data_IF_404183874053
#
_entry.id   IF_404183874053
#
_cell.length_a   1.000
_cell.length_b   1.000
_cell.length_c   1.000
_cell.angle_alpha   90.00
_cell.angle_beta   90.00
_cell.angle_gamma   90.00
#
_symmetry.space_group_name_H-M   'P 1'
#
loop_
_entity.id
_entity.type
_entity.pdbx_description
1 polymer ?
#
# COMPACT_ATOMS: atom_id res chain seq x y z
N UNK A 1 10.64 -27.11 -6.10
CA UNK A 1 8.82 -26.88 -5.52
C UNK A 1 8.57 -25.50 -5.31
N UNK A 2 7.55 -24.47 -6.18
CA UNK A 2 7.14 -23.93 -6.55
C UNK A 2 7.05 -22.99 -5.03
N UNK A 3 7.46 -22.05 -4.85
CA UNK A 3 7.12 -21.14 -3.34
C UNK A 3 5.62 -21.03 -3.02
N UNK A 4 5.49 -21.14 -1.86
CA UNK A 4 3.51 -20.93 -1.59
C UNK A 4 3.22 -19.35 -1.57
N UNK A 5 2.84 -18.80 -2.25
CA UNK A 5 2.13 -17.60 -2.27
C UNK A 5 0.39 -17.96 -1.16
N UNK A 6 0.70 -16.45 -0.17
CA UNK A 6 -0.56 -16.64 0.42
C UNK A 6 -1.25 -15.14 0.17
N UNK A 7 -2.76 -15.34 -0.66
CA UNK A 7 -3.28 -13.69 -1.58
C UNK A 7 -4.06 -13.67 0.06
N UNK A 8 -3.87 -12.25 0.20
CA UNK A 8 -4.65 -11.63 1.30
C UNK A 8 -5.29 -10.16 1.00
N UNK A 9 -6.61 -10.55 0.40
CA UNK A 9 -7.68 -9.63 0.18
C UNK A 9 -8.23 -9.21 1.66
N UNK A 10 -8.27 -7.91 1.73
CA UNK A 10 -8.79 -6.88 2.89
C UNK A 10 -10.07 -6.33 1.84
N UNK A 11 -11.34 -6.53 2.30
CA UNK A 11 -12.62 -6.45 1.83
C UNK A 11 -13.73 -5.60 2.91
N UNK A 12 -13.70 -4.62 2.18
CA UNK A 12 -14.99 -3.85 3.39
C UNK A 12 -16.27 -3.39 2.07
N UNK A 13 -17.21 -3.49 2.09
CA UNK A 13 -18.44 -3.23 0.95
C UNK A 13 -17.71 -3.57 -0.32
N UNK A 14 -17.23 -4.72 -0.79
CA UNK A 14 -16.52 -4.57 -2.49
C UNK A 14 -17.70 -5.83 -3.16
N UNK A 15 -18.40 -5.39 -2.97
CA UNK A 15 -19.82 -6.83 -3.88
C UNK A 15 -19.68 -6.54 -5.20
N UNK A 16 -19.24 -5.30 -5.30
CA UNK A 16 -19.01 -4.65 -7.14
C UNK A 16 -18.21 -5.27 -7.84
N UNK A 17 -17.22 -5.81 -6.76
CA UNK A 17 -15.38 -6.10 -7.46
C UNK A 17 -15.17 -7.16 -6.67
N UNK A 18 -15.71 -7.87 -5.86
CA UNK A 18 -15.19 -9.04 -4.99
C UNK A 18 -14.81 -9.93 -6.08
N UNK A 19 -16.35 -10.56 -6.57
CA UNK A 19 -16.61 -11.62 -7.34
C UNK A 19 -15.59 -11.56 -8.72
N UNK A 20 -15.49 -10.29 -8.81
CA UNK A 20 -14.39 -10.62 -10.33
C UNK A 20 -12.35 -10.34 -9.90
N UNK A 21 -12.59 -9.94 -8.90
CA UNK A 21 -11.14 -10.29 -8.38
C UNK A 21 -10.79 -11.51 -7.87
N UNK A 22 -11.41 -12.66 -7.11
CA UNK A 22 -11.32 -13.91 -7.07
C UNK A 22 -11.01 -14.42 -8.44
N UNK A 23 -12.36 -14.62 -9.22
CA UNK A 23 -12.37 -15.02 -10.61
C UNK A 23 -11.13 -14.78 -11.06
N UNK A 24 -10.40 -13.74 -11.34
CA UNK A 24 -9.50 -13.28 -12.21
C UNK A 24 -8.13 -13.66 -11.67
N UNK A 25 -7.55 -14.46 -9.90
CA UNK A 25 -7.28 -14.77 -8.83
C UNK A 25 -7.25 -16.24 -9.23
N UNK A 26 -8.02 -16.96 -9.81
CA UNK A 26 -8.34 -18.45 -9.53
C UNK A 26 -7.60 -18.68 -11.32
N UNK A 27 -7.56 -17.88 -12.09
CA UNK A 27 -6.77 -17.79 -13.60
C UNK A 27 -5.64 -17.62 -13.93
N UNK A 28 -5.11 -17.25 -12.60
CA UNK A 28 -3.21 -17.05 -12.80
C UNK A 28 -2.76 -17.81 -12.92
N UNK A 29 -1.51 -17.98 -13.68
CA UNK A 29 -0.44 -19.21 -14.32
C UNK A 29 0.78 -18.96 -12.85
N UNK A 30 -0.44 -19.38 -11.87
CA UNK A 30 0.18 -19.85 -10.52
C UNK A 30 -0.23 -20.79 -10.14
N UNK A 31 0.02 -22.41 -9.63
CA UNK A 31 -0.74 -22.94 -9.02
C UNK A 31 -0.63 -23.25 -7.09
N UNK A 32 0.70 -23.23 -7.18
CA UNK A 32 1.01 -23.40 -5.48
C UNK A 32 0.21 -21.88 -4.87
N UNK A 33 -0.52 -21.47 -4.57
CA UNK A 33 -1.39 -20.51 -3.78
C UNK A 33 -2.51 -20.79 -2.82
N UNK A 34 -2.97 -19.79 -1.57
CA UNK A 34 -3.54 -20.10 -1.31
C UNK A 34 -4.79 -18.04 -1.29
N UNK A 35 -5.94 -18.29 -0.99
CA UNK A 35 -6.39 -17.28 -0.70
C UNK A 35 -7.64 -17.11 0.34
N UNK A 36 -6.64 -15.80 1.20
CA UNK A 36 -7.65 -15.54 2.43
C UNK A 36 -8.24 -14.01 2.19
N UNK A 37 -9.45 -14.00 2.12
CA UNK A 37 -10.65 -12.60 2.36
C UNK A 37 -10.57 -12.51 3.50
N UNK A 38 -10.21 -10.99 3.95
CA UNK A 38 -10.56 -10.33 5.46
C UNK A 38 -11.86 -9.63 4.77
N UNK A 39 -13.06 -9.97 5.46
CA UNK A 39 -13.82 -8.91 5.76
C UNK A 39 -14.31 -8.07 6.79
N UNK A 40 -13.72 -6.51 6.49
CA UNK A 40 -14.25 -5.90 7.92
C UNK A 40 -15.19 -5.31 7.98
N UNK A 41 -15.75 -6.17 7.95
CA UNK A 41 -17.38 -5.86 8.95
C UNK A 41 -18.03 -4.90 7.20
N UNK A 42 -18.48 -5.82 6.60
CA UNK A 42 -18.87 -5.14 5.43
C UNK A 42 -20.49 -5.20 5.55
N UNK A 43 -21.31 -4.48 4.91
CA UNK A 43 -22.73 -4.56 4.67
C UNK A 43 -23.79 -4.42 3.57
N UNK A 44 -22.75 -4.34 2.75
CA UNK A 44 -23.12 -5.30 1.46
C UNK A 44 -22.85 -6.12 1.32
N UNK A 45 -24.19 -7.06 -0.23
CA UNK A 45 -23.63 -8.30 -0.40
C UNK A 45 -21.91 -9.09 -0.68
N UNK A 46 -21.06 -8.09 -0.13
CA UNK A 46 -19.70 -9.14 -0.20
C UNK A 46 -19.12 -10.55 0.03
N UNK A 47 -20.03 -10.64 1.57
CA UNK A 47 -20.26 -11.94 1.87
C UNK A 47 -21.27 -12.98 2.08
N UNK A 48 -21.65 -12.63 1.40
CA UNK A 48 -23.01 -13.67 0.97
C UNK A 48 -22.93 -13.71 -1.13
N UNK A 49 -21.85 -12.90 -1.36
CA UNK A 49 -21.22 -13.23 -2.94
C UNK A 49 -20.08 -14.36 -2.82
N UNK A 50 -18.86 -14.44 -2.15
CA UNK A 50 -17.96 -14.84 -1.16
C UNK A 50 -18.42 -16.34 -0.80
N UNK A 51 -19.48 -16.29 0.07
CA UNK A 51 -20.04 -17.70 0.51
C UNK A 51 -20.41 -18.69 -0.52
N UNK A 52 -21.18 -17.83 -1.33
CA UNK A 52 -21.86 -18.76 -2.37
C UNK A 52 -21.39 -19.07 -3.23
N UNK A 53 -20.06 -18.18 -3.78
CA UNK A 53 -19.16 -18.64 -5.19
C UNK A 53 -18.09 -18.88 -5.09
N UNK A 54 -17.75 -19.18 -3.45
CA UNK A 54 -15.75 -19.56 -3.97
C UNK A 54 -15.37 -20.34 -2.32
N UNK A 55 -16.65 -20.71 -1.43
CA UNK A 55 -16.54 -21.54 -0.41
C UNK A 55 -15.51 -22.73 -0.27
N UNK A 56 -15.36 -22.83 -1.35
CA UNK A 56 -13.96 -24.27 -1.56
C UNK A 56 -12.63 -23.78 -1.74
N UNK A 57 -12.92 -22.13 -2.83
CA UNK A 57 -11.64 -22.17 -2.90
C UNK A 57 -10.93 -20.17 -1.61
N UNK A 58 -11.86 -20.36 -1.23
CA UNK A 58 -11.74 -19.05 -0.40
C UNK A 58 -11.43 -19.34 1.38
N UNK A 59 -10.60 -19.13 2.07
CA UNK A 59 -10.43 -18.62 3.06
C UNK A 59 -10.90 -17.26 3.85
N UNK A 60 -12.66 -17.11 3.91
CA UNK A 60 -13.17 -16.25 4.94
C UNK A 60 -13.26 -16.11 6.08
N UNK A 61 -12.36 -14.35 6.43
CA UNK A 61 -12.65 -14.48 8.12
C UNK A 61 -13.42 -13.27 8.34
N UNK A 62 -14.72 -13.06 8.92
CA UNK A 62 -15.30 -12.08 9.02
C UNK A 62 -14.79 -10.93 10.46
N UNK A 63 -14.39 -9.79 10.01
CA UNK A 63 -14.23 -9.00 11.60
C UNK A 63 -15.59 -7.65 11.25
N UNK A 64 -15.11 -6.93 12.44
CA UNK A 64 -15.30 -5.71 12.62
C UNK A 64 -14.61 -5.04 12.12
N UNK A 65 -15.14 -3.37 11.30
CA UNK A 65 -14.58 -2.53 10.63
C UNK A 65 -13.32 -2.71 11.54
N UNK A 66 -11.53 -2.83 11.57
CA UNK A 66 -10.43 -2.68 12.28
C UNK A 66 -9.39 -1.67 11.69
N UNK A 67 -10.06 -1.20 10.39
CA UNK A 67 -9.26 -1.02 9.32
C UNK A 67 -8.32 -1.45 8.65
N UNK A 68 -7.60 -1.07 7.33
CA UNK A 68 -6.90 -2.14 6.41
C UNK A 68 -5.56 -2.58 7.02
N UNK A 69 -4.76 -1.90 7.82
CA UNK A 69 -3.74 -2.11 8.09
C UNK A 69 -3.94 -3.25 9.12
N UNK A 70 -4.94 -3.33 9.99
CA UNK A 70 -5.20 -4.15 11.06
C UNK A 70 -5.88 -5.52 10.53
N UNK A 71 -6.53 -5.44 9.21
CA UNK A 71 -6.99 -6.17 8.49
C UNK A 71 -5.89 -6.68 7.56
N UNK A 72 -5.05 -6.59 7.03
CA UNK A 72 -3.62 -6.95 6.36
C UNK A 72 -2.80 -7.98 7.21
N UNK A 73 -2.82 -7.01 8.43
CA UNK A 73 -1.85 -7.71 9.82
C UNK A 73 -2.84 -9.50 10.12
N UNK A 74 -4.23 -9.38 10.50
CA UNK A 74 -5.20 -10.86 10.47
C UNK A 74 -5.18 -11.79 9.03
N UNK A 75 -4.80 -11.28 8.09
CA UNK A 75 -4.83 -12.17 6.72
C UNK A 75 -3.64 -12.93 6.61
N UNK A 76 -2.42 -12.18 7.35
CA UNK A 76 -1.08 -12.22 7.14
C UNK A 76 -1.03 -13.51 8.36
N UNK A 77 -1.31 -13.15 9.46
CA UNK A 77 -1.01 -14.09 10.71
C UNK A 77 -1.75 -15.55 10.55
N UNK A 78 -3.00 -15.44 9.52
CA UNK A 78 -3.52 -16.55 9.14
C UNK A 78 -3.27 -17.33 7.71
N UNK A 79 -2.12 -16.70 7.47
CA UNK A 79 -1.28 -17.39 6.17
C UNK A 79 -0.35 -17.99 6.22
N UNK A 80 0.03 -19.41 5.43
CA UNK A 80 1.26 -20.04 5.68
C UNK A 80 2.00 -19.85 4.30
N UNK A 81 1.92 -18.93 3.42
CA UNK A 81 2.68 -19.07 2.10
C UNK A 81 3.98 -18.55 2.63
N UNK A 82 5.27 -18.92 1.76
CA UNK A 82 6.74 -18.37 1.35
C UNK A 82 6.45 -16.83 1.19
N UNK A 83 5.74 -16.07 0.55
CA UNK A 83 5.43 -15.07 0.08
C UNK A 83 3.67 -14.69 0.34
N UNK A 84 3.72 -13.19 0.60
CA UNK A 84 2.32 -12.69 1.07
C UNK A 84 1.88 -11.67 -0.23
N UNK A 85 0.95 -12.14 -0.68
CA UNK A 85 0.60 -10.78 -1.59
C UNK A 85 -0.57 -10.23 -1.01
N UNK A 86 -0.75 -8.93 -0.86
CA UNK A 86 -1.89 -8.24 -0.31
C UNK A 86 -2.47 -7.52 -1.08
N UNK A 87 -3.58 -7.44 -1.54
CA UNK A 87 -4.66 -6.91 -2.31
C UNK A 87 -5.66 -6.53 -2.28
N UNK A 88 -6.18 -5.85 -2.96
CA UNK A 88 -7.77 -4.72 -3.08
C UNK A 88 -8.72 -5.62 -3.66
N UNK A 89 -10.07 -5.61 -2.94
CA UNK A 89 -10.66 -6.35 -3.41
C UNK A 89 -11.11 -6.01 -5.54
N UNK A 90 -10.76 -5.07 -5.80
CA UNK A 90 -11.25 -3.88 -6.85
C UNK A 90 -10.02 -4.38 -7.54
N UNK A 91 -9.12 -5.67 -7.67
CA UNK A 91 -7.95 -6.13 -8.54
C UNK A 91 -8.68 -6.69 -9.25
N UNK A 92 -8.05 -6.78 -10.53
CA UNK A 92 -8.19 -7.50 -11.50
C UNK A 92 -6.78 -8.25 -12.07
N UNK A 93 -6.67 -9.38 -11.47
CA UNK A 93 -5.06 -10.05 -11.69
C UNK A 93 -5.27 -10.11 -13.19
N UNK A 94 -3.99 -10.00 -13.85
CA UNK A 94 -3.69 -10.74 -15.04
C UNK A 94 -3.19 -11.82 -15.03
N UNK A 95 -2.75 -12.98 -16.22
CA UNK A 95 -2.15 -14.14 -15.40
C UNK A 95 -1.07 -14.65 -15.29
N UNK A 96 0.15 -14.01 -15.33
CA UNK A 96 1.47 -13.60 -15.08
C UNK A 96 1.78 -13.04 -13.99
N UNK A 97 0.72 -12.48 -13.59
CA UNK A 97 1.05 -11.29 -12.34
C UNK A 97 2.32 -11.79 -11.05
N UNK A 98 1.68 -13.31 -10.29
CA UNK A 98 2.41 -13.74 -9.22
C UNK A 98 3.71 -14.18 -9.92
N UNK A 99 3.74 -14.89 -10.89
CA UNK A 99 5.10 -15.56 -11.34
C UNK A 99 5.96 -14.77 -11.63
N UNK A 100 5.68 -13.49 -11.89
CA UNK A 100 6.75 -12.64 -12.63
C UNK A 100 7.12 -11.66 -11.04
N UNK A 101 6.07 -11.54 -10.14
CA UNK A 101 6.49 -11.35 -8.82
C UNK A 101 7.87 -11.90 -7.95
N UNK A 102 7.31 -13.48 -8.29
CA UNK A 102 8.26 -14.29 -7.04
C UNK A 102 9.41 -14.26 -7.83
N UNK A 103 9.46 -14.76 -8.85
CA UNK A 103 10.47 -14.40 -10.24
C UNK A 103 11.81 -13.29 -9.68
N UNK A 104 11.15 -12.15 -9.45
CA UNK A 104 12.43 -11.38 -9.60
C UNK A 104 12.25 -11.02 -7.85
N UNK A 105 11.32 -11.83 -7.02
CA UNK A 105 11.80 -11.45 -5.39
C UNK A 105 12.51 -12.38 -5.30
N UNK A 106 13.12 -13.92 -6.16
CA UNK A 106 14.44 -15.07 -5.69
C UNK A 106 15.66 -14.70 -6.34
N UNK A 107 15.81 -13.89 -7.56
CA UNK A 107 16.60 -13.26 -8.24
C UNK A 107 17.69 -12.52 -6.97
N UNK A 108 17.43 -12.34 -5.86
CA UNK A 108 18.07 -11.43 -4.60
C UNK A 108 17.64 -11.86 -3.41
N UNK A 109 18.09 -11.71 -2.40
CA UNK A 109 18.01 -12.43 -0.86
C UNK A 109 17.25 -10.74 -0.32
N UNK A 110 18.11 -9.51 -0.72
CA UNK A 110 17.57 -8.54 -0.37
C UNK A 110 16.33 -7.77 -1.38
N UNK A 111 15.39 -8.75 -2.12
CA UNK A 111 14.33 -8.34 -2.52
C UNK A 111 13.56 -8.69 -2.08
N UNK A 112 12.56 -7.90 -1.49
CA UNK A 112 11.53 -7.99 -0.53
C UNK A 112 10.45 -8.14 -0.57
N UNK A 113 9.93 -6.83 -1.61
CA UNK A 113 8.92 -6.75 -1.69
C UNK A 113 8.94 -6.43 -3.40
N UNK A 114 7.99 -6.68 -4.53
CA UNK A 114 7.43 -6.30 -5.64
C UNK A 114 5.92 -5.95 -5.82
N UNK A 115 5.76 -4.92 -6.95
CA UNK A 115 4.47 -4.91 -7.64
C UNK A 115 4.80 -4.79 -8.93
N UNK A 116 3.61 -5.30 -9.71
CA UNK A 116 3.71 -4.95 -11.14
C UNK A 116 3.15 -3.41 -11.57
N UNK A 117 2.67 -3.76 -12.98
CA UNK A 117 2.95 -2.73 -13.24
C UNK A 117 1.20 -2.38 -13.13
N UNK A 118 0.26 -1.72 -12.77
CA UNK A 118 -0.95 -1.13 -12.20
C UNK A 118 -1.79 -0.52 -13.42
N UNK A 119 -2.63 -0.49 -14.34
CA UNK A 119 -3.55 -0.20 -15.19
C UNK A 119 -4.79 0.26 -14.93
N UNK A 120 -5.34 0.91 -15.19
CA UNK A 120 -6.96 1.28 -14.66
C UNK A 120 -7.48 0.75 -15.17
N UNK A 121 -8.85 0.22 -14.61
CA UNK A 121 -10.04 -0.96 -14.87
C UNK A 121 -11.53 -0.10 -14.80
N UNK A 122 -12.13 -0.33 -15.92
CA UNK A 122 -13.47 0.36 -15.78
C UNK A 122 -14.55 -1.00 -15.42
N UNK A 123 -14.94 -0.79 -13.99
CA UNK A 123 -15.77 -2.43 -13.55
C UNK A 123 -17.29 -2.11 -14.20
N UNK A 124 -17.65 -0.75 -14.82
CA UNK A 124 -18.83 -0.63 -14.88
C UNK A 124 -19.33 -1.17 -16.63
N UNK A 125 -18.09 -0.71 -17.27
CA UNK A 125 -17.79 -1.03 -18.87
C UNK A 125 -17.09 -2.33 -18.66
N UNK A 126 -16.54 -3.43 -17.75
CA UNK A 126 -15.91 -4.20 -18.54
C UNK A 126 -14.27 -4.05 -18.81
N UNK A 127 -14.24 -2.66 -18.41
CA UNK A 127 -13.14 -2.45 -19.94
C UNK A 127 -11.57 -2.26 -19.02
N UNK A 128 -10.15 -2.46 -19.98
CA UNK A 128 -9.16 -2.00 -19.58
C UNK A 128 -9.02 -0.48 -20.16
N UNK A 129 -8.51 0.54 -19.02
CA UNK A 129 -8.26 1.46 -19.61
C UNK A 129 -6.25 1.95 -19.77
N UNK A 130 -6.18 2.37 -20.99
CA UNK A 130 -4.60 2.26 -21.11
C UNK A 130 -4.39 3.59 -20.49
N UNK A 131 -4.36 3.72 -19.16
CA UNK A 131 -3.83 4.53 -18.06
C UNK A 131 -3.20 3.99 -16.82
N UNK A 132 -2.28 4.56 -16.30
CA UNK A 132 -1.01 3.68 -15.28
C UNK A 132 -1.64 4.04 -13.95
N UNK A 133 -2.13 3.31 -13.40
CA UNK A 133 -2.54 3.54 -11.62
C UNK A 133 -1.19 3.47 -10.61
N UNK A 134 -0.58 2.77 -11.28
CA UNK A 134 0.89 1.95 -10.26
C UNK A 134 1.93 1.75 -10.94
N UNK A 135 3.33 2.11 -11.07
CA UNK A 135 4.64 1.79 -11.36
C UNK A 135 5.16 1.66 -10.12
N UNK A 136 4.39 0.93 -9.19
CA UNK A 136 5.56 1.88 -7.89
C UNK A 136 5.44 2.88 -7.06
N UNK A 137 5.26 3.27 -5.69
CA UNK A 137 5.88 4.43 -4.95
C UNK A 137 6.96 5.02 -5.26
N UNK A 138 7.18 6.09 -5.18
CA UNK A 138 8.27 7.23 -4.83
C UNK A 138 7.85 8.22 -3.53
N UNK A 139 8.77 8.28 -2.89
CA UNK A 139 8.95 9.39 -1.87
C UNK A 139 9.72 10.22 -2.12
N UNK A 140 9.40 11.37 -2.48
CA UNK A 140 10.09 12.45 -2.59
C UNK A 140 10.81 13.25 -0.98
N UNK A 141 12.04 14.38 -1.56
CA UNK A 141 12.32 14.81 -0.20
C UNK A 141 11.55 15.80 0.60
N UNK A 142 10.02 15.79 0.00
CA UNK A 142 9.20 16.50 0.98
C UNK A 142 8.64 15.36 1.85
N UNK A 143 9.21 14.41 1.47
CA UNK A 143 8.59 12.88 2.30
C UNK A 143 6.87 12.99 1.75
N UNK A 144 6.74 13.29 0.80
CA UNK A 144 5.04 13.18 -0.45
C UNK A 144 5.54 11.92 -0.59
N UNK A 145 4.71 10.34 -0.52
CA UNK A 145 4.48 9.66 -1.29
C UNK A 145 3.58 9.60 -2.63
N UNK A 146 3.93 9.19 -3.51
CA UNK A 146 2.72 9.36 -4.59
C UNK A 146 2.87 7.60 -5.60
N UNK A 147 1.93 7.63 -6.87
CA UNK A 147 2.60 6.47 -7.17
C UNK A 147 2.85 6.94 -8.77
N UNK A 148 4.10 5.87 -9.26
CA UNK A 148 5.03 6.63 -10.27
C UNK A 148 3.81 6.02 -11.21
N UNK A 149 3.59 7.24 -12.15
CA UNK A 149 3.09 7.07 -13.90
C UNK A 149 1.69 7.31 -13.15
N UNK A 150 1.12 7.69 -12.17
CA UNK A 150 0.26 7.83 -11.74
C UNK A 150 -1.03 9.08 -12.73
N UNK A 151 -2.17 8.58 -13.40
CA UNK A 151 -3.01 9.22 -14.67
C UNK A 151 -2.02 9.32 -15.32
N UNK A 152 -1.20 8.80 -15.93
CA UNK A 152 -0.91 8.82 -17.56
C UNK A 152 -1.11 7.34 -18.35
N UNK A 153 -1.19 8.19 -19.99
CA UNK A 153 -1.22 6.91 -20.82
C UNK A 153 0.13 6.59 -20.57
N UNK A 154 -0.56 4.99 -20.75
CA UNK A 154 0.84 3.87 -20.52
C UNK A 154 1.45 4.15 -22.53
N UNK A 155 2.29 4.34 -22.78
CA UNK A 155 2.79 4.31 -23.71
C UNK A 155 4.41 3.89 -23.42
N UNK A 156 4.62 2.72 -23.16
CA UNK A 156 5.52 2.22 -22.61
C UNK A 156 6.78 2.68 -21.81
N UNK A 157 6.58 3.88 -21.29
CA UNK A 157 7.24 5.27 -20.70
C UNK A 157 7.75 4.18 -19.22
N UNK A 158 7.26 3.55 -18.65
CA UNK A 158 7.80 2.32 -18.05
C UNK A 158 7.60 1.19 -17.64
N UNK A 159 8.22 0.73 -19.25
CA UNK A 159 8.25 -0.70 -19.42
C UNK A 159 9.92 -1.10 -19.36
N UNK A 160 10.19 -0.86 -17.98
CA UNK A 160 11.49 -1.12 -17.38
C UNK A 160 11.58 -1.49 -16.33
N UNK A 161 11.56 -2.54 -15.65
CA UNK A 161 11.99 -3.26 -14.30
C UNK A 161 12.84 -2.53 -13.25
N UNK A 162 12.88 -2.08 -12.16
CA UNK A 162 13.40 -1.27 -11.77
C UNK A 162 13.28 -1.13 -9.90
N UNK A 163 14.12 -0.72 -9.07
CA UNK A 163 14.06 -0.72 -7.59
C UNK A 163 13.06 0.56 -8.05
N UNK A 164 12.39 0.60 -6.67
CA UNK A 164 11.45 1.94 -6.33
C UNK A 164 11.47 2.60 -4.83
N UNK A 165 10.96 3.32 -4.50
CA UNK A 165 11.12 3.62 -2.78
C UNK A 165 9.66 2.22 -2.26
N UNK A 166 8.69 2.12 -2.40
CA UNK A 166 7.90 1.13 -2.26
C UNK A 166 6.77 0.43 -3.15
N UNK A 167 6.34 -0.37 -2.84
CA UNK A 167 4.81 -1.10 -3.64
C UNK A 167 3.71 -0.20 -3.06
N UNK A 168 2.78 -0.71 -3.73
CA UNK A 168 1.61 0.10 -3.53
C UNK A 168 0.65 -1.39 -2.77
N UNK A 169 -0.19 -0.67 -2.04
CA UNK A 169 -1.33 -2.05 -0.81
C UNK A 169 -2.01 -2.39 -2.07
N UNK A 170 -2.13 -1.72 -3.08
CA UNK A 170 -3.56 -2.91 -3.60
C UNK A 170 -3.25 -3.76 -4.40
N UNK A 171 -2.02 -4.57 -5.05
CA UNK A 171 -1.33 -5.97 -5.23
C UNK A 171 0.01 -5.68 -5.28
N UNK A 172 0.18 -5.81 -3.60
CA UNK A 172 1.81 -5.98 -3.30
C UNK A 172 2.34 -7.32 -2.84
N UNK A 173 3.39 -8.11 -3.30
CA UNK A 173 3.55 -9.38 -3.23
C UNK A 173 5.03 -9.41 -2.36
N UNK A 174 4.82 -9.45 -0.97
CA UNK A 174 6.04 -9.69 0.02
C UNK A 174 6.60 -10.76 0.36
N UNK A 175 8.06 -10.66 0.72
CA UNK A 175 8.79 -11.76 1.23
C UNK A 175 8.53 -12.14 2.66
N UNK A 176 7.55 -13.26 3.43
CA UNK A 176 7.17 -13.10 4.68
C UNK A 176 8.82 -12.99 5.57
N UNK A 177 9.87 -14.09 4.95
CA UNK A 177 11.60 -13.81 6.06
C UNK A 177 11.10 -12.43 6.11
N UNK A 178 11.16 -11.34 5.30
CA UNK A 178 11.29 -9.93 5.22
C UNK A 178 10.59 -9.10 6.32
N UNK A 179 9.03 -9.79 6.11
CA UNK A 179 7.90 -9.21 7.10
C UNK A 179 8.15 -9.72 8.95
N UNK A 180 8.72 -10.75 8.76
CA UNK A 180 9.01 -11.52 9.87
C UNK A 180 9.85 -10.07 10.65
N UNK A 181 11.72 -10.13 9.89
CA UNK A 181 12.49 -9.04 10.29
C UNK A 181 11.79 -7.77 10.57
N UNK A 182 10.94 -7.31 10.04
CA UNK A 182 10.60 -5.89 10.37
C UNK A 182 9.44 -5.57 10.95
N UNK A 183 8.77 -7.00 11.59
CA UNK A 183 7.32 -6.75 12.32
C UNK A 183 8.34 -6.26 13.93
N UNK A 184 7.08 -5.51 14.28
CA UNK A 184 7.21 -4.50 15.76
C UNK A 184 5.85 -4.98 16.35
N UNK A 185 5.62 -4.89 17.57
CA UNK A 185 4.87 -5.52 18.67
C UNK A 185 4.32 -6.40 17.50
N UNK A 186 4.06 -6.95 17.32
CA UNK A 186 3.36 -8.52 16.66
C UNK A 186 2.79 -7.93 15.62
N UNK A 187 3.27 -6.97 14.77
CA UNK A 187 2.19 -6.48 14.25
C UNK A 187 3.66 -5.76 12.52
N UNK A 188 2.92 -6.22 11.62
CA UNK A 188 3.29 -6.26 10.08
C UNK A 188 2.92 -4.74 9.64
N UNK A 189 2.22 -4.65 9.45
CA UNK A 189 1.08 -3.11 9.25
C UNK A 189 1.02 -2.72 10.54
N UNK A 190 1.40 -1.12 10.62
CA UNK A 190 1.06 -0.19 11.91
C UNK A 190 -0.42 0.00 12.12
N UNK A 191 -0.93 -1.15 12.81
CA UNK A 191 -2.62 -0.91 13.41
C UNK A 191 -2.88 0.20 13.50
N UNK A 192 -2.03 1.73 14.41
CA UNK A 192 -1.83 3.03 14.57
C UNK A 192 -2.60 3.95 13.06
N UNK A 193 -2.33 2.82 12.40
CA UNK A 193 -2.53 4.00 11.01
C UNK A 193 -4.17 3.96 10.63
N UNK A 194 -5.06 1.90 10.79
CA UNK A 194 -6.24 2.69 10.13
C UNK A 194 -6.07 2.07 8.83
N UNK A 195 -6.16 3.52 8.26
CA UNK A 195 -5.64 3.32 6.44
C UNK A 195 -5.00 4.28 6.43
N UNK A 196 -4.26 3.82 4.75
CA UNK A 196 -3.74 5.45 4.09
C UNK A 196 -2.64 5.07 4.80
N UNK A 197 -0.79 5.30 4.21
CA UNK A 197 0.24 5.28 4.57
C UNK A 197 1.10 4.18 5.39
N UNK A 198 -0.12 3.03 5.56
CA UNK A 198 0.69 2.04 5.81
C UNK A 198 1.86 1.38 4.82
N UNK A 199 1.57 1.14 3.59
CA UNK A 199 1.70 1.03 2.72
C UNK A 199 3.69 1.79 2.57
N UNK A 200 3.70 3.08 2.37
CA UNK A 200 4.65 3.69 2.47
C UNK A 200 5.72 3.31 4.23
N UNK A 201 4.32 3.02 4.96
CA UNK A 201 5.79 3.03 6.24
C UNK A 201 6.20 1.67 6.31
N UNK A 202 5.57 0.33 6.14
CA UNK A 202 5.69 -0.96 5.61
C UNK A 202 7.28 -0.50 4.87
N UNK A 203 7.18 -0.19 3.44
CA UNK A 203 8.39 0.08 2.80
C UNK A 203 9.52 1.21 3.29
N UNK A 204 9.60 2.03 3.39
CA UNK A 204 10.32 2.37 4.51
C UNK A 204 11.21 1.99 5.74
N UNK A 205 10.35 0.95 6.51
CA UNK A 205 10.93 0.11 7.36
C UNK A 205 11.66 -1.24 6.57
N UNK A 206 11.31 -1.80 5.51
CA UNK A 206 11.80 -2.62 4.52
C UNK A 206 13.48 -1.89 3.90
N UNK A 207 13.38 -0.48 3.34
CA UNK A 207 14.29 0.15 2.79
C UNK A 207 15.25 0.15 4.12
N UNK A 208 15.09 0.51 5.57
CA UNK A 208 15.98 0.93 6.55
C UNK A 208 16.70 -0.14 7.01
N UNK A 209 15.76 -1.56 7.07
CA UNK A 209 16.50 -2.91 7.01
C UNK A 209 17.20 -3.28 6.33
N UNK A 210 17.51 -2.25 4.83
CA UNK A 210 18.30 -2.84 3.73
C UNK A 210 17.75 -3.54 2.68
N UNK A 211 16.69 -3.84 3.17
CA UNK A 211 15.79 -4.35 1.46
C UNK A 211 15.46 -3.46 0.43
N UNK A 212 15.17 -4.62 -0.28
CA UNK A 212 14.54 -3.35 -1.88
C UNK A 212 13.50 -3.51 -2.06
N UNK A 213 12.45 -2.58 -2.58
CA UNK A 213 11.16 -3.05 -3.30
C UNK A 213 11.63 -2.84 -4.31
N UNK A 214 10.41 -3.86 -5.06
CA UNK A 214 11.12 -3.87 -7.18
C UNK A 214 9.63 -3.05 -7.70
N UNK A 215 9.53 -2.65 -8.85
CA UNK A 215 8.64 -2.78 -10.14
C UNK A 215 9.01 -3.44 -11.04
N UNK A 216 8.38 -4.45 -11.29
CA UNK A 216 8.24 -5.45 -12.65
C UNK A 216 7.54 -5.16 -14.06
N UNK A 217 7.36 -4.23 -15.18
CA UNK A 217 6.56 -3.68 -15.51
C UNK A 217 5.80 -5.08 -16.80
N UNK A 218 6.71 -6.48 -16.46
CA UNK A 218 6.19 -7.27 -17.18
C UNK A 218 4.67 -8.08 -16.29
N UNK A 219 4.71 -7.72 -15.11
CA UNK A 219 3.57 -8.07 -13.95
C UNK A 219 2.35 -7.26 -14.40
N UNK A 220 1.84 -7.39 -14.98
CA UNK A 220 0.88 -6.39 -15.37
C UNK A 220 -1.09 -7.05 -14.75
N UNK A 221 -1.41 -5.95 -13.96
CA UNK A 221 -2.69 -6.23 -13.33
C UNK A 221 -3.64 -4.92 -13.37
N UNK A 222 -4.84 -5.09 -12.95
CA UNK A 222 -5.80 -3.90 -13.34
C UNK A 222 -6.36 -3.64 -12.11
N UNK A 223 -6.88 -2.03 -11.24
CA UNK A 223 -7.49 -1.90 -10.74
C UNK A 223 -8.37 -0.57 -11.00
N UNK A 224 -9.61 -1.13 -10.51
CA UNK A 224 -10.99 -0.14 -10.53
C UNK A 224 -10.99 0.98 -9.56
N UNK A 225 -9.23 1.63 -9.58
CA UNK A 225 -9.41 3.10 -8.99
C UNK A 225 -9.92 4.27 -9.83
N UNK A 226 -11.31 4.36 -9.52
CA UNK A 226 -12.67 5.70 -10.13
C UNK A 226 -11.59 6.44 -10.88
N UNK A 227 -11.96 7.09 -12.66
CA UNK A 227 -11.63 7.90 -12.93
C UNK A 227 -11.02 9.60 -12.31
N UNK A 228 -11.43 9.64 -11.42
CA UNK A 228 -11.56 11.04 -10.60
C UNK A 228 -9.58 11.70 -10.60
N UNK A 229 -9.06 11.55 -11.37
CA UNK A 229 -8.14 12.05 -11.61
C UNK A 229 -7.88 13.49 -12.82
N UNK A 230 -8.19 14.62 -11.72
CA UNK A 230 -7.74 16.10 -12.15
C UNK A 230 -6.55 16.24 -12.56
N UNK A 231 -5.91 16.79 -13.79
CA UNK A 231 -4.81 17.03 -13.52
C UNK A 231 -5.15 18.68 -13.48
N UNK A 232 -4.22 19.61 -12.08
CA UNK A 232 -4.46 20.85 -11.68
C UNK A 232 -4.49 21.43 -10.39
N UNK A 233 -4.29 22.42 -10.27
CA UNK A 233 -4.29 22.78 -8.72
C UNK A 233 -5.38 23.16 -8.55
N UNK A 234 -6.39 23.00 -8.88
CA UNK A 234 -8.49 23.57 -8.69
C UNK A 234 -8.29 22.32 -8.77
N UNK A 235 -8.07 21.49 -9.40
CA UNK A 235 -8.78 20.04 -9.53
C UNK A 235 -8.49 19.12 -8.42
N UNK A 236 -7.11 18.84 -8.01
CA UNK A 236 -6.86 18.66 -6.81
C UNK A 236 -7.10 18.87 -5.71
N UNK A 237 -7.83 20.71 -5.39
CA UNK A 237 -8.24 20.64 -4.08
C UNK A 237 -9.92 20.29 -4.78
N UNK A 238 -10.77 20.43 -5.00
CA UNK A 238 -11.83 20.09 -5.31
C UNK A 238 -12.51 18.25 -5.03
N UNK A 239 -11.36 17.69 -5.74
CA UNK A 239 -11.01 16.23 -5.21
C UNK A 239 -10.96 15.84 -3.94
N UNK A 240 -10.11 16.74 -3.26
CA UNK A 240 -9.56 16.64 -1.71
C UNK A 240 -11.43 17.10 -0.67
N UNK A 241 -11.35 17.72 -1.43
CA UNK A 241 -12.97 18.97 -0.59
C UNK A 241 -14.08 17.84 -0.92
N UNK A 242 -14.28 16.46 -1.70
CA UNK A 242 -15.09 15.53 -1.64
C UNK A 242 -14.78 14.41 -1.32
N UNK A 243 -13.56 14.28 -0.35
CA UNK A 243 -13.28 13.13 0.49
C UNK A 243 -14.10 13.37 1.73
N UNK A 244 -14.53 12.38 2.30
CA UNK A 244 -14.74 12.46 3.87
C UNK A 244 -13.40 12.85 4.66
N UNK A 245 -14.53 14.10 6.05
CA UNK A 245 -13.64 14.46 7.07
C UNK A 245 -12.72 13.34 7.31
N UNK A 246 -13.44 12.22 7.76
CA UNK A 246 -12.12 11.11 8.32
C UNK A 246 -11.18 10.78 7.83
N UNK A 247 -10.97 10.32 6.02
CA UNK A 247 -10.52 10.74 5.36
C UNK A 247 -9.34 11.14 4.96
N UNK A 248 -9.39 12.51 5.14
CA UNK A 248 -8.62 13.68 5.21
C UNK A 248 -7.76 13.63 6.45
N UNK A 249 -8.60 13.96 7.51
CA UNK A 249 -7.98 13.57 9.10
C UNK A 249 -6.88 12.27 9.52
N UNK A 250 -7.03 11.18 9.15
CA UNK A 250 -6.30 10.16 9.06
C UNK A 250 -5.02 9.81 8.29
N UNK A 251 -5.26 10.84 6.84
CA UNK A 251 -3.93 10.50 6.23
C UNK A 251 -3.07 11.93 6.79
N UNK A 252 -3.72 12.59 6.95
CA UNK A 252 -2.93 14.13 7.65
C UNK A 252 -2.22 13.64 8.66
N UNK A 253 -2.92 12.87 9.58
CA UNK A 253 -2.53 12.14 10.93
C UNK A 253 -1.02 11.31 10.82
N UNK A 254 -1.17 10.16 9.77
CA UNK A 254 -0.92 9.27 9.64
C UNK A 254 0.84 9.38 8.62
N UNK A 255 0.87 10.98 8.23
CA UNK A 255 1.80 11.78 7.18
C UNK A 255 3.24 12.03 8.60
N UNK A 256 1.94 12.42 9.94
CA UNK A 256 3.26 12.68 10.92
C UNK A 256 3.86 11.57 12.03
N UNK A 257 2.70 10.55 11.61
CA UNK A 257 3.39 9.53 12.38
C UNK A 257 4.22 8.72 12.06
N UNK A 258 3.88 8.39 10.52
CA UNK A 258 5.38 7.97 9.69
C UNK A 258 6.19 8.67 9.73
N UNK A 259 7.06 10.07 9.91
CA UNK A 259 7.60 10.87 10.24
C UNK A 259 8.23 10.46 11.35
N UNK A 260 7.42 10.35 12.49
CA UNK A 260 8.00 10.26 13.67
C UNK A 260 8.79 8.74 13.70
N UNK A 261 7.97 8.19 13.57
CA UNK A 261 8.32 6.47 13.38
C UNK A 261 9.97 6.42 12.19
N UNK A 262 10.06 6.84 11.12
CA UNK A 262 10.77 6.82 10.63
C UNK A 262 11.69 7.32 10.20
N UNK A 263 11.95 8.74 9.82
CA UNK A 263 12.54 9.40 9.62
C UNK A 263 13.92 9.75 10.38
N UNK A 264 14.97 10.04 9.92
CA UNK A 264 16.07 9.80 10.83
C UNK A 264 16.92 11.24 10.74
N UNK A 265 17.57 11.73 11.89
CA UNK A 265 18.11 13.08 12.18
C UNK A 265 18.86 13.23 10.82
N UNK A 266 19.85 12.51 10.45
CA UNK A 266 20.64 13.15 8.89
C UNK A 266 19.66 13.90 7.64
N UNK A 267 18.85 12.85 7.31
CA UNK A 267 18.20 13.57 6.14
C UNK A 267 17.14 14.75 6.56
N UNK A 268 16.53 14.52 7.80
CA UNK A 268 15.26 15.67 8.40
C UNK A 268 16.15 16.81 8.56
N UNK A 269 17.42 17.21 8.62
CA UNK A 269 18.57 18.42 8.92
C UNK A 269 18.67 18.78 7.35
N UNK A 270 18.59 17.98 6.88
CA UNK A 270 18.96 18.33 5.04
C UNK A 270 17.75 18.80 4.56
N UNK A 271 16.50 18.59 4.94
CA UNK A 271 15.07 18.48 3.80
C UNK A 271 13.94 19.46 4.48
N UNK A 272 14.18 19.56 6.24
CA UNK A 272 13.71 20.26 6.95
C UNK A 272 12.23 21.47 6.56
N UNK A 273 13.08 22.04 5.52
CA UNK A 273 12.44 23.39 4.97
C UNK A 273 11.62 22.48 4.11
N UNK A 274 11.82 21.78 3.26
CA UNK A 274 11.02 20.81 2.09
C UNK A 274 9.83 20.32 2.94
N UNK A 275 10.04 19.31 4.01
CA UNK A 275 9.27 18.72 5.25
C UNK A 275 7.83 19.70 5.47
N UNK A 276 8.71 20.94 6.11
CA UNK A 276 7.45 21.83 6.34
C UNK A 276 6.98 22.27 5.70
N UNK A 277 7.23 22.97 4.55
CA UNK A 277 6.51 23.24 3.35
C UNK A 277 5.45 22.57 2.69
N UNK A 278 5.81 20.82 2.78
CA UNK A 278 4.41 20.11 2.80
C UNK A 278 3.37 20.13 3.92
N UNK A 279 4.14 19.74 4.97
CA UNK A 279 3.20 19.82 6.16
C UNK A 279 2.40 21.61 6.30
N UNK A 280 2.84 22.52 5.87
CA UNK A 280 2.01 23.90 6.01
C UNK A 280 0.84 23.74 5.11
N UNK A 281 1.21 23.16 4.18
CA UNK A 281 0.38 23.01 2.83
C UNK A 281 -1.16 22.37 3.55
N UNK A 282 -0.67 21.14 3.92
CA UNK A 282 -2.08 20.57 4.98
C UNK A 282 -2.97 22.05 6.19
N UNK A 283 -2.05 22.70 6.58
CA UNK A 283 -2.58 23.55 8.23
C UNK A 283 -3.21 24.97 7.40
N UNK A 284 -2.70 25.17 6.17
CA UNK A 284 -3.46 25.91 5.51
C UNK A 284 -4.70 25.84 4.30
N UNK A 285 -4.44 24.47 3.90
CA UNK A 285 -6.03 23.88 3.17
C UNK A 285 -6.97 23.48 4.19
N UNK A 286 -6.67 22.97 5.57
CA UNK A 286 -7.48 22.95 6.76
C UNK A 286 -8.32 24.33 7.69
N UNK A 287 -6.94 25.26 7.34
CA UNK A 287 -7.97 26.53 7.44
C UNK A 287 -8.86 26.83 7.09
N UNK A 288 -8.79 26.79 5.63
CA UNK A 288 -9.38 27.53 4.72
C UNK A 288 -10.80 26.61 4.14
N UNK A 289 -10.59 25.41 4.20
CA UNK A 289 -11.59 24.51 3.79
C UNK A 289 -12.23 23.63 4.47
N UNK A 290 -11.45 22.77 6.00
CA UNK A 290 -11.94 21.58 6.61
C UNK A 290 -11.27 21.80 8.24
N UNK A 291 -12.05 23.02 8.67
CA UNK A 291 -11.55 23.13 10.06
C UNK A 291 -11.62 21.72 11.04
N UNK A 292 -12.74 21.37 10.68
CA UNK A 292 -12.45 19.72 11.43
C UNK A 292 -11.41 18.90 11.96
N UNK A 293 -11.06 19.02 10.66
CA UNK A 293 -9.42 18.17 10.73
C UNK A 293 -8.47 18.17 11.55
N UNK A 294 -8.64 19.50 12.09
CA UNK A 294 -7.99 19.91 13.62
C UNK A 294 -7.66 19.14 15.13
N UNK A 295 -8.65 18.64 14.70
CA UNK A 295 -9.21 17.82 16.21
C UNK A 295 -7.84 16.37 15.67
N UNK A 296 -7.66 15.94 14.73
CA UNK A 296 -6.76 14.93 14.82
C UNK A 296 -5.04 15.78 15.04
N UNK A 297 -4.92 16.21 15.24
CA UNK A 297 -3.69 17.01 16.04
C UNK A 297 -3.82 16.43 17.49
N UNK A 298 -4.81 16.51 18.25
CA UNK A 298 -4.85 15.76 19.85
C UNK A 298 -4.30 13.98 19.49
N UNK A 299 -4.63 13.50 18.22
CA UNK A 299 -4.60 11.66 18.02
C UNK A 299 -3.19 11.96 18.09
N UNK A 300 -2.32 12.99 16.85
CA UNK A 300 -1.20 12.71 16.58
C UNK A 300 -0.40 13.07 17.65
N UNK A 301 -0.79 14.13 18.69
CA UNK A 301 -0.20 14.17 19.89
C UNK A 301 -0.33 12.91 21.22
N UNK A 302 -1.25 11.94 20.87
CA UNK A 302 -1.57 10.81 21.68
C UNK A 302 -0.45 9.59 20.99
N UNK A 303 -0.52 9.57 19.86
CA UNK A 303 0.27 8.83 19.29
C UNK A 303 1.67 9.01 19.00
N UNK A 304 2.14 9.82 19.39
CA UNK A 304 3.93 10.45 19.02
C UNK A 304 4.51 9.36 19.88
N UNK A 305 3.96 9.23 21.45
CA UNK A 305 5.29 8.57 21.88
C UNK A 305 5.34 6.92 21.71
N UNK A 306 4.07 6.69 21.12
CA UNK A 306 4.16 4.89 21.02
C UNK A 306 4.62 5.21 19.54
N UNK A 307 4.71 5.61 18.32
CA UNK A 307 5.66 6.28 17.07
C UNK A 307 7.23 6.42 17.39
N UNK A 308 7.65 7.23 18.61
CA UNK A 308 8.89 7.70 19.05
C UNK A 308 9.40 6.20 19.50
N UNK A 309 8.43 5.16 20.53
CA UNK A 309 9.28 3.80 20.87
C UNK A 309 9.47 2.54 19.57
N UNK A 310 9.02 2.68 18.69
CA UNK A 310 8.74 1.96 17.51
C UNK A 310 9.84 2.86 16.86
N UNK A 311 10.63 3.97 16.37
CA UNK A 311 11.06 4.36 15.80
C UNK A 311 12.48 3.52 17.01
N UNK A 312 13.07 3.94 18.01
CA UNK A 312 13.95 3.13 18.87
C UNK A 312 14.32 1.40 18.06
N UNK A 313 13.52 0.65 18.10
CA UNK A 313 13.81 -0.79 17.80
C UNK A 313 13.79 -0.44 16.07
N UNK A 314 13.42 0.89 15.30
CA UNK A 314 14.11 0.67 13.38
C UNK A 314 14.98 0.73 13.16
N UNK A 315 15.45 1.88 14.59
CA UNK A 315 16.81 2.85 14.38
C UNK A 315 17.88 1.83 14.61
N UNK A 316 17.47 0.77 16.08
CA UNK A 316 18.51 -0.12 16.47
C UNK A 316 18.75 -1.61 15.02
N UNK A 317 18.04 -1.45 14.34
CA UNK A 317 17.87 -2.43 13.26
C UNK A 317 18.93 -1.81 11.88
N UNK A 318 18.70 -0.53 11.96
CA UNK A 318 18.88 0.22 10.48
C UNK A 318 20.16 -0.35 9.86
N UNK A 319 20.44 -0.89 8.61
CA UNK A 319 21.36 -1.10 7.95
C UNK A 319 21.87 -0.08 6.83
N UNK A 320 21.17 0.84 6.58
CA UNK A 320 21.59 1.23 5.53
C UNK A 320 22.34 2.15 6.33
N UNK A 321 23.34 3.30 5.71
CA UNK A 321 24.73 4.47 5.99
C UNK A 321 22.96 5.71 6.00
N UNK A 322 23.47 6.96 6.41
CA UNK A 322 22.51 7.91 6.07
C UNK A 322 22.29 8.46 4.60
N UNK A 323 23.70 8.45 3.52
CA UNK A 323 23.47 8.96 2.59
C UNK A 323 23.28 7.80 1.73
N UNK A 324 22.88 7.04 1.92
CA UNK A 324 21.90 5.79 1.19
C UNK A 324 20.64 5.89 1.96
N UNK A 325 20.02 5.81 2.45
CA UNK A 325 18.76 6.42 3.09
C UNK A 325 18.19 7.50 2.31
N UNK A 326 19.07 8.80 2.50
CA UNK A 326 19.07 10.10 1.97
C UNK A 326 18.42 9.48 0.38
N UNK A 327 19.06 9.11 -0.56
CA UNK A 327 19.01 8.39 -1.68
C UNK A 327 17.96 7.89 -2.40
N UNK A 328 17.18 7.48 -1.01
CA UNK A 328 15.69 6.56 -1.18
C UNK A 328 14.79 7.75 -1.63
N UNK A 329 15.02 9.19 -1.61
CA UNK A 329 14.33 10.20 -1.92
C UNK A 329 14.25 10.39 -3.42
N UNK A 330 15.09 10.03 -4.14
CA UNK A 330 15.35 9.90 -5.46
C UNK A 330 15.07 8.81 -6.41
N UNK A 331 14.55 7.91 -5.39
CA UNK A 331 13.72 6.81 -6.26
C UNK A 331 12.42 6.89 -7.10
#
# INVERSE_FOLDING_TARGET
MDKKVSVVIVNWNGEKYIKKCIDSLLKVNYDNFEVIVIDNGSTDDSIKIIKESFSENVILIENENIGYAAGANNGIKNSTGDYVLIANPDIVFGADYISKLVDSLEENKENAAAIGKLLKYDFEKDEIINVIDSAGISLNHKRKGFDRGQNQVDEGQFDKSTRVFGVCGAAALFKREALEKIKIDDEYFDSDFFAYKEDIDICWRLNLYGYKCLYIYEAISYHGRGMNSSKGLINTINNRKKQSEFLKGISFRNHYLMLYKNEINYTYKKDRLLIYSELYKYLVFFLLFDFKCFKYKKEIKKLKPKMIKKREIIMKNKKLSNNEVYELFDL
#
